data_IF_988676556689
#
_entry.id   IF_988676556689
#
_cell.length_a   1.000
_cell.length_b   1.000
_cell.length_c   1.000
_cell.angle_alpha   90.00
_cell.angle_beta   90.00
_cell.angle_gamma   90.00
#
_symmetry.space_group_name_H-M   'P 1'
#
loop_
_entity.id
_entity.type
_entity.pdbx_description
1 polymer ?
#
# COMPACT_ATOMS: atom_id res chain seq x y z
N UNK A 1 -12.90 -24.49 -8.04
CA UNK A 1 -12.90 -22.32 -8.00
C UNK A 1 -11.83 -21.67 -8.71
N UNK A 2 -11.92 -20.83 -9.58
CA UNK A 2 -10.85 -19.90 -10.29
C UNK A 2 -9.99 -19.53 -8.92
N UNK A 3 -10.60 -18.68 -8.08
CA UNK A 3 -9.84 -17.89 -6.67
C UNK A 3 -8.39 -18.75 -6.48
N UNK A 4 -8.77 -19.79 -6.08
CA UNK A 4 -8.10 -21.29 -5.17
C UNK A 4 -6.71 -21.47 -6.05
N UNK A 5 -7.12 -22.00 -7.87
CA UNK A 5 -6.24 -22.25 -8.57
C UNK A 5 -5.35 -21.10 -8.65
N UNK A 6 -5.55 -19.34 -8.42
CA UNK A 6 -4.49 -18.86 -9.01
C UNK A 6 -3.67 -18.26 -7.92
N UNK A 7 -4.48 -18.89 -6.53
CA UNK A 7 -3.47 -18.41 -5.17
C UNK A 7 -2.53 -19.80 -5.44
N UNK A 8 -2.74 -21.00 -5.98
CA UNK A 8 -1.83 -21.91 -6.30
C UNK A 8 -0.80 -21.63 -6.67
N UNK A 9 -1.45 -20.77 -7.89
CA UNK A 9 -0.46 -20.73 -9.23
C UNK A 9 1.07 -19.71 -8.41
N UNK A 10 0.18 -19.01 -8.16
CA UNK A 10 1.05 -17.76 -7.41
C UNK A 10 1.84 -17.91 -6.37
N UNK A 11 1.93 -19.34 -5.74
CA UNK A 11 2.38 -19.82 -4.43
C UNK A 11 2.19 -19.15 -2.87
N UNK A 12 0.87 -18.82 -3.28
CA UNK A 12 -0.02 -18.07 -1.86
C UNK A 12 -0.39 -19.23 -1.14
N UNK A 13 -0.64 -19.56 -0.11
CA UNK A 13 -1.53 -20.31 0.68
C UNK A 13 -2.88 -19.67 0.85
N UNK A 14 -3.88 -20.73 0.78
CA UNK A 14 -5.56 -20.20 1.24
C UNK A 14 -5.50 -19.58 2.18
N UNK A 15 -4.83 -20.41 3.53
CA UNK A 15 -4.80 -19.88 5.00
C UNK A 15 -3.24 -19.18 5.53
N UNK A 16 -3.70 -17.84 6.22
CA UNK A 16 -2.21 -17.06 6.62
C UNK A 16 -2.40 -15.73 5.71
N UNK A 17 -1.19 -15.30 6.64
CA UNK A 17 -1.01 -13.72 6.58
C UNK A 17 -1.03 -13.44 5.58
N UNK A 18 -0.65 -14.32 4.23
CA UNK A 18 -0.18 -13.82 2.33
C UNK A 18 -1.40 -13.34 1.76
N UNK A 19 -2.60 -14.71 2.51
CA UNK A 19 -3.92 -14.17 1.84
C UNK A 19 -4.92 -12.75 2.40
N UNK A 20 -4.58 -12.51 3.40
CA UNK A 20 -5.04 -11.63 4.28
C UNK A 20 -4.89 -10.42 3.83
N UNK A 21 -3.59 -10.35 3.03
CA UNK A 21 -3.37 -9.11 2.78
C UNK A 21 -3.67 -8.67 1.13
N UNK A 22 -3.69 -9.92 0.05
CA UNK A 22 -4.14 -9.60 -1.10
C UNK A 22 -5.50 -9.53 -1.24
N UNK A 23 -6.84 -9.83 -0.12
CA UNK A 23 -7.99 -9.46 -0.28
C UNK A 23 -8.15 -8.54 0.84
N UNK A 24 -7.13 -7.54 0.77
CA UNK A 24 -7.78 -6.08 1.64
C UNK A 24 -7.76 -5.31 0.80
N UNK A 25 -9.33 -4.48 1.30
CA UNK A 25 -10.31 -3.60 0.41
C UNK A 25 -9.20 -2.13 0.35
N UNK A 26 -9.54 -1.73 -1.26
CA UNK A 26 -8.67 -0.24 -1.00
C UNK A 26 -9.50 0.61 0.03
N UNK A 27 -8.74 1.97 0.59
CA UNK A 27 -9.33 2.75 1.50
C UNK A 27 -10.03 3.29 0.25
N UNK A 28 -11.16 4.03 1.08
CA UNK A 28 -12.07 5.11 0.23
C UNK A 28 -12.41 6.27 1.50
N UNK A 29 -12.49 7.32 1.05
CA UNK A 29 -13.00 8.72 2.25
C UNK A 29 -14.23 9.21 2.14
N UNK A 30 -15.07 7.65 1.02
CA UNK A 30 -16.22 8.17 0.80
C UNK A 30 -16.72 8.94 -0.36
N UNK A 31 -15.72 9.36 -0.83
CA UNK A 31 -15.66 10.05 -2.20
C UNK A 31 -15.55 8.66 -3.24
N UNK A 32 -16.34 8.66 -4.25
CA UNK A 32 -16.40 7.56 -5.21
C UNK A 32 -15.26 7.63 -5.89
N UNK A 33 -14.20 8.14 -5.28
CA UNK A 33 -12.52 7.79 -5.91
C UNK A 33 -12.04 6.66 -5.89
N UNK A 34 -12.44 5.53 -6.71
CA UNK A 34 -11.49 4.27 -6.89
C UNK A 34 -10.00 4.78 -7.51
N UNK A 35 -9.26 3.64 -7.11
CA UNK A 35 -8.11 3.46 -8.16
C UNK A 35 -8.11 3.36 -9.64
N UNK A 36 -7.50 4.38 -10.41
CA UNK A 36 -6.83 3.82 -11.82
C UNK A 36 -6.82 2.64 -12.06
N UNK A 37 -7.26 1.97 -13.48
CA UNK A 37 -6.72 0.59 -13.71
C UNK A 37 -4.82 0.35 -13.84
N UNK A 38 -3.95 1.58 -13.69
CA UNK A 38 -3.03 1.38 -13.98
C UNK A 38 -2.31 1.56 -12.26
N UNK A 39 -2.89 2.11 -11.40
CA UNK A 39 -2.80 2.25 -10.43
C UNK A 39 -3.33 1.21 -9.46
N UNK A 40 -4.50 0.36 -10.38
CA UNK A 40 -5.18 -0.80 -9.28
C UNK A 40 -3.80 -2.21 -9.99
N UNK A 41 -3.42 -2.02 -11.13
CA UNK A 41 -2.52 -3.26 -11.23
C UNK A 41 -0.83 -3.10 -10.53
N UNK A 42 -0.94 -1.93 -10.57
CA UNK A 42 0.56 -1.46 -10.17
C UNK A 42 0.75 -2.04 -8.33
N UNK A 43 -0.76 -1.51 -7.40
CA UNK A 43 -1.26 -1.90 -5.82
C UNK A 43 -1.28 -3.76 -5.68
N UNK A 44 -1.92 -3.68 -6.56
CA UNK A 44 -2.09 -5.51 -6.69
C UNK A 44 -0.56 -6.10 -6.96
N UNK A 45 0.11 -5.87 -7.75
CA UNK A 45 1.83 -6.44 -8.88
C UNK A 45 2.66 -6.48 -7.25
N UNK A 46 2.22 -4.71 -6.25
CA UNK A 46 3.52 -4.81 -5.15
C UNK A 46 2.77 -5.86 -3.87
N UNK A 47 1.68 -5.67 -3.49
CA UNK A 47 0.70 -6.24 -2.55
C UNK A 47 1.48 -8.06 -2.90
N UNK A 48 1.24 -8.28 -4.28
CA UNK A 48 1.38 -10.08 -4.59
C UNK A 48 2.87 -10.34 -3.78
N UNK A 49 3.87 -9.16 -4.32
CA UNK A 49 5.59 -9.33 -4.67
C UNK A 49 5.67 -9.60 -3.36
N UNK A 50 5.15 -8.57 -2.28
CA UNK A 50 5.44 -8.74 -0.83
C UNK A 50 4.80 -9.90 0.33
N UNK A 51 3.35 -10.70 -0.56
CA UNK A 51 2.82 -11.52 -0.14
C UNK A 51 3.91 -12.85 -0.61
N UNK A 52 4.27 -12.62 -1.51
CA UNK A 52 5.81 -13.78 -1.72
C UNK A 52 6.80 -13.98 -0.94
N UNK A 53 6.63 -12.63 -0.09
CA UNK A 53 7.83 -12.63 1.03
C UNK A 53 9.75 -11.86 -0.36
N UNK A 54 9.06 -10.89 -1.30
CA UNK A 54 9.95 -10.10 -2.04
C UNK A 54 10.20 -8.77 -1.19
N UNK A 55 12.07 -8.95 -0.32
CA UNK A 55 12.29 -7.88 -0.04
C UNK A 55 12.57 -6.47 -0.65
N UNK A 56 12.88 -6.53 -2.03
CA UNK A 56 13.05 -5.47 -2.65
C UNK A 56 12.27 -5.29 -3.78
N UNK A 57 11.30 -4.46 -3.43
CA UNK A 57 10.66 -3.76 -5.26
C UNK A 57 11.05 -2.75 -5.70
N UNK A 58 11.16 -2.33 -6.85
CA UNK A 58 11.45 -0.65 -7.40
C UNK A 58 10.39 -0.59 -8.20
N UNK A 59 9.36 0.35 -7.83
CA UNK A 59 8.71 0.84 -8.27
C UNK A 59 8.89 1.88 -10.04
N UNK A 60 8.74 2.08 -10.79
CA UNK A 60 8.76 3.20 -11.72
C UNK A 60 6.84 3.99 -11.92
N UNK A 61 7.17 4.84 -11.87
CA UNK A 61 5.57 5.63 -12.48
C UNK A 61 6.25 6.91 -13.17
N UNK A 62 5.26 7.32 -13.96
CA UNK A 62 5.56 9.05 -14.44
C UNK A 62 5.09 10.03 -13.71
N UNK A 63 5.65 10.97 -13.61
CA UNK A 63 5.07 12.27 -13.07
C UNK A 63 3.32 12.47 -13.34
N UNK A 64 2.65 13.07 -13.07
CA UNK A 64 1.26 13.23 -12.90
C UNK A 64 0.00 12.06 -12.43
N UNK A 65 0.99 10.39 -12.49
CA UNK A 65 0.52 9.35 -12.24
C UNK A 65 -0.45 8.81 -11.05
N UNK A 66 0.04 9.72 -10.20
CA UNK A 66 -0.62 9.50 -8.32
C UNK A 66 0.10 8.71 -7.82
N UNK A 67 1.50 8.61 -7.87
CA UNK A 67 2.63 8.15 -7.01
C UNK A 67 2.10 8.08 -5.33
N UNK A 68 1.59 9.51 -4.99
CA UNK A 68 1.37 9.30 -3.12
C UNK A 68 0.04 8.36 -2.83
N UNK A 69 -1.46 8.81 -3.92
CA UNK A 69 -2.33 8.29 -3.92
C UNK A 69 -1.87 6.27 -3.78
N UNK A 70 -1.05 5.95 -4.73
CA UNK A 70 -0.63 4.52 -5.09
C UNK A 70 -0.06 4.13 -4.00
N UNK A 71 1.12 4.86 -3.46
CA UNK A 71 1.80 4.56 -2.00
C UNK A 71 1.04 4.36 -1.23
N UNK A 72 -0.29 5.13 -0.69
CA UNK A 72 -0.63 5.30 0.39
C UNK A 72 -1.72 3.90 0.35
N UNK A 73 -2.14 3.62 -0.73
CA UNK A 73 -3.33 2.34 -0.82
C UNK A 73 -2.13 0.74 -0.83
N UNK A 74 -1.17 1.27 -1.11
CA UNK A 74 0.00 0.03 -1.02
C UNK A 74 0.27 0.54 0.98
N UNK A 75 0.37 0.96 1.53
CA UNK A 75 0.55 0.67 2.65
C UNK A 75 -0.62 1.07 3.97
N UNK A 76 -2.27 1.35 3.37
CA UNK A 76 -3.34 1.16 3.80
C UNK A 76 -3.59 -0.67 3.79
N UNK A 77 -3.28 -1.38 3.07
CA UNK A 77 -3.58 -2.56 2.87
C UNK A 77 -2.51 -3.63 3.54
N UNK A 78 -1.42 -3.28 3.52
CA UNK A 78 -0.31 -3.68 4.66
C UNK A 78 -1.06 -3.32 5.94
N UNK A 79 -0.98 -2.46 6.28
CA UNK A 79 -1.33 -1.97 7.90
C UNK A 79 -2.69 -2.52 8.10
N UNK A 80 -4.02 -2.77 7.56
CA UNK A 80 -5.16 -3.54 7.65
C UNK A 80 -4.83 -4.90 7.88
N UNK A 81 -3.84 -5.40 7.19
CA UNK A 81 -3.50 -7.18 7.08
C UNK A 81 -3.09 -7.38 8.11
N UNK A 82 -2.68 -5.99 8.82
CA UNK A 82 -1.57 -6.20 9.75
C UNK A 82 0.15 -7.15 9.75
N UNK A 83 0.25 -6.94 8.41
CA UNK A 83 1.20 -8.10 7.85
C UNK A 83 2.41 -7.27 7.93
N UNK A 84 2.86 -6.08 8.57
CA UNK A 84 4.10 -5.23 8.80
C UNK A 84 3.44 -4.44 10.32
N UNK A 85 4.47 -4.09 11.05
CA UNK A 85 4.23 -3.94 12.65
C UNK A 85 4.91 -2.57 12.41
N UNK A 86 5.94 -2.12 11.42
CA UNK A 86 6.39 -0.68 11.34
C UNK A 86 6.57 -0.68 9.99
N UNK A 87 5.91 0.47 9.50
CA UNK A 87 6.09 1.25 8.11
C UNK A 87 6.54 2.39 8.31
N UNK A 88 7.87 2.79 7.37
CA UNK A 88 8.49 3.82 7.37
C UNK A 88 8.09 3.68 5.44
N UNK A 89 7.49 5.28 5.83
CA UNK A 89 7.22 6.38 4.35
C UNK A 89 8.08 7.69 4.18
N UNK A 90 9.64 7.68 3.33
CA UNK A 90 10.70 8.40 3.33
C UNK A 90 9.96 9.24 2.41
N UNK A 91 9.85 10.60 1.90
CA UNK A 91 9.56 11.28 1.08
C UNK A 91 10.81 12.64 1.05
N UNK A 92 11.53 13.58 0.02
CA UNK A 92 12.61 14.34 -0.22
C UNK A 92 12.13 15.20 0.03
N UNK A 93 10.94 16.41 0.41
CA UNK A 93 10.03 17.37 0.84
C UNK A 93 9.39 17.80 2.09
N UNK A 94 9.79 18.21 3.29
CA UNK A 94 8.96 18.10 4.11
C UNK A 94 7.18 18.87 3.89
N UNK A 95 7.16 19.81 2.54
CA UNK A 95 5.89 20.25 2.27
C UNK A 95 5.16 18.41 1.84
N UNK A 96 5.74 18.25 0.88
CA UNK A 96 4.93 16.72 0.53
C UNK A 96 4.75 15.63 1.55
N UNK A 97 5.54 15.25 2.72
CA UNK A 97 5.18 14.67 4.01
C UNK A 97 4.31 15.31 4.41
N UNK A 98 4.12 16.90 4.52
CA UNK A 98 3.33 17.63 5.38
C UNK A 98 1.49 17.13 4.72
N UNK A 99 1.33 17.28 3.28
CA UNK A 99 0.57 17.33 2.62
C UNK A 99 -0.40 16.13 2.44
N UNK A 100 0.76 15.09 2.49
CA UNK A 100 0.23 13.79 2.75
C UNK A 100 0.14 13.62 3.52
N UNK A 101 0.59 13.58 5.29
CA UNK A 101 -0.29 13.45 6.54
C UNK A 101 -1.49 14.02 6.48
N UNK A 102 -1.06 15.25 6.42
CA UNK A 102 -2.59 16.20 6.54
C UNK A 102 -3.39 15.81 5.85
N UNK A 103 -3.73 15.14 4.29
CA UNK A 103 -4.97 14.87 3.54
C UNK A 103 -4.68 13.27 3.34
N UNK A 104 -3.96 12.74 2.68
CA UNK A 104 -4.23 11.48 2.63
C UNK A 104 -3.57 10.60 3.49
N UNK A 105 -2.98 10.43 4.99
CA UNK A 105 -2.63 9.61 5.66
C UNK A 105 -3.25 9.99 6.69
N UNK A 106 -4.29 10.76 7.47
CA UNK A 106 -5.22 10.99 7.81
C UNK A 106 -6.11 9.38 8.89
N UNK A 107 -6.34 8.47 7.67
CA UNK A 107 -7.13 7.38 7.91
C UNK A 107 -6.42 6.36 9.17
N UNK A 108 -4.94 6.82 9.47
CA UNK A 108 -3.75 6.36 10.24
C UNK A 108 -4.28 6.68 11.90
N UNK A 109 -5.04 8.06 11.82
CA UNK A 109 -4.92 8.85 13.06
C UNK A 109 -3.58 8.55 13.77
N UNK A 110 -4.13 8.31 15.06
CA UNK A 110 -2.86 8.07 16.28
C UNK A 110 -1.78 7.43 15.91
N UNK A 111 -1.87 5.98 14.90
CA UNK A 111 -0.92 5.48 14.34
C UNK A 111 0.41 5.69 13.53
N UNK A 112 0.22 7.40 13.48
CA UNK A 112 1.22 8.00 12.99
C UNK A 112 2.06 8.86 13.69
N UNK A 113 3.32 8.73 13.59
CA UNK A 113 4.27 9.93 14.08
C UNK A 113 5.38 10.59 12.98
N UNK A 114 5.31 12.02 13.08
CA UNK A 114 6.28 12.26 11.92
C UNK A 114 7.58 12.51 12.93
N UNK A 115 8.81 11.88 12.14
CA UNK A 115 10.35 12.70 12.87
C UNK A 115 10.94 13.77 11.43
N UNK A 116 11.64 14.70 11.94
CA UNK A 116 12.20 15.34 11.43
C UNK A 116 13.67 14.80 11.89
N UNK A 117 14.22 14.54 10.69
CA UNK A 117 16.05 14.40 10.78
C UNK A 117 16.39 15.78 11.47
N UNK A 118 16.97 15.93 12.55
CA UNK A 118 17.44 16.41 13.33
C UNK A 118 18.32 17.81 12.91
N UNK A 119 18.15 19.06 13.84
CA UNK A 119 18.98 20.10 14.15
C UNK A 119 20.29 19.93 13.94
#
# INVERSE_FOLDING_TARGET
>A
MLWQQWLMHKGIHTHGRQHALITQDYYSDGSNKTPRYYQLLTINRIIEAIAQGKQGILLVMATGTGKTFTAFQIIWRLWKAKARKRILFLADRNILVGQTMTNDFKPFGAAISKSRNGS
#
